data_IF_721169156318
#
_entry.id   IF_721169156318
#
_cell.length_a   1.000
_cell.length_b   1.000
_cell.length_c   1.000
_cell.angle_alpha   90.00
_cell.angle_beta   90.00
_cell.angle_gamma   90.00
#
_symmetry.space_group_name_H-M   'P 1'
#
loop_
_entity.id
_entity.type
_entity.pdbx_description
1 polymer ?
#
# COMPACT_ATOMS: atom_id res chain seq x y z
N UNK A 1 24.80 -18.65 -35.04
CA UNK A 1 23.84 -19.67 -34.08
C UNK A 1 22.82 -18.60 -33.69
N UNK A 2 21.73 -18.38 -33.79
CA UNK A 2 20.66 -17.64 -33.44
C UNK A 2 20.22 -18.67 -32.19
N UNK A 3 19.70 -17.65 -30.66
CA UNK A 3 18.83 -18.65 -29.98
C UNK A 3 17.86 -17.23 -29.74
N UNK A 4 16.66 -17.73 -29.93
CA UNK A 4 15.50 -16.47 -29.83
C UNK A 4 15.53 -16.47 -28.39
N UNK A 5 15.51 -16.12 -27.30
CA UNK A 5 14.16 -15.69 -26.60
C UNK A 5 13.31 -15.11 -26.38
N UNK A 6 12.34 -15.89 -27.03
CA UNK A 6 10.77 -14.92 -27.27
C UNK A 6 10.30 -14.56 -25.83
N UNK A 7 10.41 -13.19 -25.62
CA UNK A 7 9.70 -12.25 -24.98
C UNK A 7 8.32 -12.52 -25.68
N UNK A 8 7.56 -13.20 -24.67
CA UNK A 8 5.98 -12.80 -24.58
C UNK A 8 5.53 -11.87 -24.72
N UNK A 9 4.21 -11.47 -25.19
CA UNK A 9 3.35 -10.37 -25.11
C UNK A 9 3.20 -10.16 -23.42
N UNK A 10 3.56 -9.44 -22.68
CA UNK A 10 3.00 -9.42 -21.82
C UNK A 10 1.48 -8.80 -22.37
N UNK A 11 0.83 -9.73 -21.33
CA UNK A 11 -0.86 -8.85 -21.24
C UNK A 11 -1.05 -7.65 -21.29
N UNK A 12 -1.08 -6.64 -22.09
CA UNK A 12 -1.70 -5.30 -21.53
C UNK A 12 -2.62 -5.56 -21.19
N UNK A 13 -3.09 -4.82 -19.61
CA UNK A 13 -4.45 -4.57 -19.19
C UNK A 13 -5.28 -4.17 -20.50
N UNK A 14 -5.98 -4.55 -20.93
CA UNK A 14 -7.31 -4.42 -22.04
C UNK A 14 -8.40 -3.41 -21.33
N UNK A 15 -8.47 -2.33 -20.86
CA UNK A 15 -9.11 -1.73 -20.24
C UNK A 15 -10.24 -1.48 -21.13
N UNK A 16 -11.76 -1.87 -20.80
CA UNK A 16 -12.81 -2.01 -20.95
C UNK A 16 -12.99 -0.41 -21.74
N UNK A 17 -13.19 -0.03 -22.90
CA UNK A 17 -13.25 1.44 -23.89
C UNK A 17 -14.85 1.80 -23.61
N UNK A 18 -14.86 1.87 -22.58
CA UNK A 18 -16.69 1.98 -22.58
C UNK A 18 -16.74 3.80 -22.45
N UNK A 19 -16.16 4.20 -23.38
CA UNK A 19 -15.92 5.75 -23.36
C UNK A 19 -17.38 6.46 -24.22
N UNK A 20 -18.32 5.76 -24.11
CA UNK A 20 -20.19 6.23 -24.91
C UNK A 20 -20.84 5.65 -23.58
N UNK A 21 -21.28 6.58 -22.99
CA UNK A 21 -23.04 7.10 -22.49
C UNK A 21 -22.69 8.12 -21.12
N UNK A 22 -22.48 9.78 -21.49
CA UNK A 22 -23.45 10.61 -20.72
C UNK A 22 -24.00 11.40 -19.03
N UNK A 23 -22.41 10.60 -18.44
CA UNK A 23 -21.96 11.51 -17.57
C UNK A 23 -20.26 11.67 -17.03
N UNK A 24 -19.42 12.61 -17.11
CA UNK A 24 -18.45 12.29 -16.79
C UNK A 24 -18.36 11.48 -15.54
N UNK A 25 -18.00 10.90 -15.51
CA UNK A 25 -17.77 9.83 -14.33
C UNK A 25 -16.59 9.54 -13.73
N UNK A 26 -17.53 10.53 -12.63
CA UNK A 26 -16.52 11.16 -11.49
C UNK A 26 -15.25 9.77 -10.82
N UNK A 27 -14.25 9.89 -10.87
CA UNK A 27 -13.21 8.56 -10.11
C UNK A 27 -12.95 9.39 -8.80
N UNK A 28 -13.15 8.84 -7.42
CA UNK A 28 -12.52 9.15 -6.21
C UNK A 28 -11.39 8.58 -5.92
N UNK A 29 -10.63 9.09 -5.27
CA UNK A 29 -9.13 8.07 -4.85
C UNK A 29 -9.39 8.41 -3.29
N UNK A 30 -9.04 7.69 -2.66
CA UNK A 30 -9.23 7.43 -1.34
C UNK A 30 -7.43 6.55 -0.84
N UNK A 31 -7.08 7.73 0.27
CA UNK A 31 -6.32 6.84 1.23
C UNK A 31 -6.87 6.34 2.18
N UNK A 32 -6.26 5.60 2.51
CA UNK A 32 -6.91 4.39 3.77
C UNK A 32 -6.43 4.93 4.67
N UNK A 33 -5.09 4.87 5.09
CA UNK A 33 -4.15 4.50 6.86
C UNK A 33 -4.86 6.69 7.16
N UNK A 34 -5.36 6.44 8.13
CA UNK A 34 -5.61 7.95 8.79
C UNK A 34 -6.83 8.77 7.84
N UNK A 35 -7.53 8.47 7.17
CA UNK A 35 -8.39 8.65 6.24
C UNK A 35 -9.95 8.04 6.44
N UNK A 36 -9.88 6.27 6.34
CA UNK A 36 -10.91 5.52 6.45
C UNK A 36 -10.70 4.69 7.36
N UNK A 37 -9.85 4.75 8.13
CA UNK A 37 -9.59 4.31 10.02
C UNK A 37 -8.49 4.92 10.51
N UNK A 38 -8.68 4.99 11.83
CA UNK A 38 -7.79 5.42 12.77
C UNK A 38 -6.03 4.72 13.14
N UNK A 39 -5.42 5.00 11.79
CA UNK A 39 -4.05 4.03 11.31
C UNK A 39 -3.14 4.34 12.81
N UNK A 40 -2.99 5.76 13.75
CA UNK A 40 -2.06 6.28 14.38
C UNK A 40 -2.55 5.29 15.79
N UNK A 41 -3.90 5.19 16.43
CA UNK A 41 -3.51 3.72 17.28
C UNK A 41 -3.64 2.82 16.51
N UNK A 42 -4.09 2.30 15.47
CA UNK A 42 -4.20 0.36 15.40
C UNK A 42 -2.81 0.44 14.77
N UNK A 43 -2.29 0.52 14.02
CA UNK A 43 -1.11 -0.01 13.21
C UNK A 43 -0.01 0.24 12.93
N UNK A 44 0.16 2.21 12.79
CA UNK A 44 1.29 2.95 12.87
C UNK A 44 2.68 2.41 13.49
N UNK A 45 2.28 2.63 15.08
CA UNK A 45 3.07 2.13 16.40
C UNK A 45 3.59 0.75 15.91
N UNK A 46 2.80 -0.47 15.82
CA UNK A 46 3.56 -1.59 15.55
C UNK A 46 3.86 -2.06 14.12
N UNK A 47 3.79 -1.42 13.04
CA UNK A 47 4.45 -1.26 11.70
C UNK A 47 5.60 -0.78 11.86
N UNK A 48 5.87 0.74 12.42
CA UNK A 48 7.40 1.40 13.20
C UNK A 48 8.18 0.44 14.25
N UNK A 49 7.67 -0.28 14.54
CA UNK A 49 8.27 -1.40 15.10
C UNK A 49 8.98 -2.72 14.68
N UNK A 50 7.79 -2.92 13.69
CA UNK A 50 7.85 -4.22 12.82
C UNK A 50 8.94 -4.17 11.94
N UNK A 51 8.81 -2.78 11.33
CA UNK A 51 9.92 -2.19 10.62
C UNK A 51 11.30 -1.57 10.78
N UNK A 52 11.08 -1.52 12.19
CA UNK A 52 12.77 -1.36 12.63
C UNK A 52 13.31 -2.43 13.33
N UNK A 53 12.48 -3.69 13.50
CA UNK A 53 13.00 -4.93 13.79
C UNK A 53 13.62 -5.67 12.81
N UNK A 54 13.06 -5.35 11.44
CA UNK A 54 13.43 -6.42 10.50
C UNK A 54 14.56 -5.57 10.03
N UNK A 55 14.92 -4.23 10.08
CA UNK A 55 16.28 -3.35 9.62
C UNK A 55 17.31 -4.15 10.73
N UNK A 56 17.10 -4.49 12.06
CA UNK A 56 18.02 -4.90 13.35
C UNK A 56 18.52 -6.33 12.37
N UNK A 57 17.42 -7.21 12.16
CA UNK A 57 17.59 -8.45 11.60
C UNK A 57 18.25 -8.69 10.86
N UNK A 58 18.43 -7.71 9.22
CA UNK A 58 18.22 -8.20 8.20
C UNK A 58 20.03 -7.34 7.81
N UNK A 59 20.11 -5.81 8.74
CA UNK A 59 21.56 -5.29 8.58
C UNK A 59 21.99 -5.55 9.53
N UNK A 60 22.05 -6.12 10.50
CA UNK A 60 22.90 -6.50 12.01
C UNK A 60 23.38 -4.99 12.43
N UNK A 61 22.30 -3.93 12.68
CA UNK A 61 22.25 -2.74 13.45
C UNK A 61 21.89 -3.09 14.70
N UNK A 62 22.60 -2.43 15.92
CA UNK A 62 21.72 -1.89 17.02
C UNK A 62 20.42 -1.58 16.69
N UNK A 63 19.48 -1.76 17.88
CA UNK A 63 17.93 -1.43 17.34
C UNK A 63 17.73 0.56 17.34
N UNK A 64 18.65 0.79 18.24
CA UNK A 64 18.82 2.64 18.02
C UNK A 64 18.88 3.18 16.48
N UNK A 65 19.97 2.49 16.16
CA UNK A 65 20.40 2.69 14.86
C UNK A 65 19.95 2.38 13.26
N UNK A 66 19.23 1.03 13.73
CA UNK A 66 18.00 1.06 12.97
C UNK A 66 16.87 1.47 12.86
N UNK A 67 15.99 1.95 14.42
CA UNK A 67 15.48 3.07 14.32
C UNK A 67 15.81 4.49 13.86
N UNK A 68 16.75 5.23 13.82
CA UNK A 68 17.02 6.02 13.11
C UNK A 68 17.28 5.98 11.40
N UNK A 69 18.05 4.91 10.95
CA UNK A 69 18.39 4.78 9.91
C UNK A 69 16.55 4.68 9.21
N UNK A 70 15.73 4.02 9.81
CA UNK A 70 14.45 3.86 9.14
C UNK A 70 13.89 5.42 8.88
N UNK A 71 13.81 6.44 10.30
CA UNK A 71 13.59 7.67 9.75
C UNK A 71 14.22 8.52 9.18
N UNK A 72 15.03 8.37 8.82
CA UNK A 72 16.55 8.78 7.61
C UNK A 72 15.51 8.81 6.82
N UNK A 73 15.00 7.04 6.23
CA UNK A 73 14.82 6.80 4.55
C UNK A 73 13.46 7.25 4.53
N UNK A 74 12.95 7.30 5.57
CA UNK A 74 11.35 7.87 5.31
C UNK A 74 11.40 9.30 5.02
N UNK A 75 12.23 10.27 6.11
CA UNK A 75 11.96 11.55 5.70
C UNK A 75 12.93 12.09 4.40
N UNK A 76 13.82 11.55 4.06
CA UNK A 76 14.81 11.76 2.28
C UNK A 76 14.04 11.02 1.26
N UNK A 77 13.37 9.80 1.30
CA UNK A 77 12.68 9.32 0.42
C UNK A 77 10.79 8.86 0.40
N UNK A 78 10.35 9.52 1.15
CA UNK A 78 9.27 9.51 1.81
C UNK A 78 8.30 8.03 1.91
N UNK A 79 9.52 7.06 1.89
CA UNK A 79 9.17 5.78 2.28
C UNK A 79 10.38 4.94 2.68
N UNK A 80 10.79 4.55 3.94
CA UNK A 80 11.71 4.00 4.10
C UNK A 80 11.76 2.58 3.15
N UNK A 81 11.01 1.63 2.63
CA UNK A 81 10.95 1.00 1.76
C UNK A 81 11.80 1.49 0.62
N UNK A 82 11.70 2.45 0.08
CA UNK A 82 12.91 3.08 -0.60
C UNK A 82 14.20 2.84 -0.58
N UNK A 83 14.52 3.57 0.67
CA UNK A 83 15.94 3.65 1.29
C UNK A 83 16.67 2.38 1.16
N UNK A 84 15.67 1.66 1.73
CA UNK A 84 16.18 -0.43 1.85
C UNK A 84 16.40 -0.90 0.41
N UNK A 85 15.67 -0.43 -0.26
CA UNK A 85 15.85 -1.38 -1.90
C UNK A 85 16.99 -0.72 -2.49
N UNK A 86 17.06 0.58 -2.15
CA UNK A 86 18.25 1.38 -3.22
C UNK A 86 19.54 1.05 -2.50
N UNK A 87 20.03 0.92 -1.05
CA UNK A 87 21.17 1.14 -0.37
C UNK A 87 21.51 -0.16 0.14
N UNK A 88 20.85 -1.15 0.34
CA UNK A 88 20.70 -2.38 1.27
C UNK A 88 20.37 -3.53 0.08
N UNK A 89 19.73 -3.29 -1.02
CA UNK A 89 19.35 -4.68 -1.74
C UNK A 89 18.46 -5.34 -1.12
N UNK A 90 17.58 -4.62 -0.16
CA UNK A 90 16.60 -5.42 0.40
C UNK A 90 15.13 -5.83 -0.53
N UNK A 91 14.66 -6.76 -0.69
CA UNK A 91 13.67 -6.85 -1.71
C UNK A 91 11.93 -6.07 -0.92
N UNK A 92 11.50 -5.38 -1.96
CA UNK A 92 10.37 -4.46 -1.64
C UNK A 92 9.55 -5.40 -1.22
N UNK A 93 8.69 -6.99 -1.56
CA UNK A 93 8.07 -7.46 -1.87
C UNK A 93 8.14 -8.29 0.01
N UNK A 94 9.57 -8.67 0.52
CA UNK A 94 9.79 -8.65 1.60
C UNK A 94 9.95 -8.29 2.32
N UNK A 95 10.11 -6.85 2.46
CA UNK A 95 9.74 -6.05 3.63
C UNK A 95 8.39 -5.61 3.52
N UNK A 96 7.68 -5.31 2.71
CA UNK A 96 6.38 -5.16 3.10
C UNK A 96 5.95 -6.12 3.70
N UNK A 97 5.63 -7.37 3.39
CA UNK A 97 5.07 -8.39 4.05
C UNK A 97 5.45 -8.71 5.28
N UNK A 98 6.58 -8.96 5.66
CA UNK A 98 7.39 -9.00 7.14
C UNK A 98 6.77 -7.74 7.98
N UNK A 99 7.05 -6.73 7.48
CA UNK A 99 6.49 -5.39 8.20
C UNK A 99 4.99 -5.08 8.40
N UNK A 100 4.61 -5.85 7.32
CA UNK A 100 2.71 -5.62 7.39
C UNK A 100 2.01 -6.70 8.02
N UNK A 101 2.78 -7.94 8.68
CA UNK A 101 1.60 -9.24 9.06
C UNK A 101 0.90 -8.59 10.26
N UNK A 102 1.20 -7.43 11.41
CA UNK A 102 0.68 -7.33 11.97
C UNK A 102 -0.03 -8.10 13.10
N UNK A 103 -0.11 -8.88 13.64
CA UNK A 103 -0.88 -9.83 14.62
C UNK A 103 -1.86 -9.34 15.64
N UNK A 104 -3.20 -9.40 15.30
CA UNK A 104 -4.10 -9.04 16.18
C UNK A 104 -4.86 -7.74 15.60
N UNK A 105 -4.49 -6.81 14.50
CA UNK A 105 -4.71 -5.61 13.78
C UNK A 105 -6.12 -5.71 13.80
N UNK A 106 -6.61 -6.74 13.69
CA UNK A 106 -8.14 -6.71 13.08
C UNK A 106 -9.23 -6.40 14.64
N UNK A 107 -8.64 -6.90 15.73
CA UNK A 107 -9.20 -6.23 17.24
C UNK A 107 -9.10 -5.18 17.49
N UNK A 108 -8.41 -4.43 16.76
CA UNK A 108 -7.80 -2.56 16.91
C UNK A 108 -8.83 -1.72 16.03
N UNK A 109 -9.06 -2.37 14.88
CA UNK A 109 -9.32 -1.54 13.61
C UNK A 109 -10.98 -1.19 14.25
N UNK A 110 -11.45 0.11 13.51
CA UNK A 110 -12.80 0.76 13.69
C UNK A 110 -13.49 1.59 12.53
N UNK A 111 -14.40 1.77 12.49
CA UNK A 111 -15.13 2.40 11.84
C UNK A 111 -17.01 2.74 11.87
N UNK A 112 -17.31 3.51 11.60
CA UNK A 112 -18.46 4.37 11.94
C UNK A 112 -19.86 3.18 10.73
N UNK A 113 -20.58 2.87 11.31
CA UNK A 113 -22.24 2.85 10.34
C UNK A 113 -22.30 4.48 9.59
N UNK A 114 -21.92 5.06 9.87
CA UNK A 114 -22.27 6.07 9.25
C UNK A 114 -20.98 6.31 7.92
N UNK A 115 -20.07 6.14 7.76
CA UNK A 115 -18.98 6.31 7.01
C UNK A 115 -19.28 5.59 5.76
N UNK A 116 -19.64 4.39 6.24
CA UNK A 116 -19.80 3.19 5.39
C UNK A 116 -21.08 3.64 4.83
N UNK A 117 -21.96 4.11 5.37
CA UNK A 117 -23.36 4.52 4.39
C UNK A 117 -23.23 5.87 3.55
N UNK A 118 -22.16 6.88 4.36
CA UNK A 118 -21.92 7.76 3.52
C UNK A 118 -20.60 7.68 2.12
N UNK A 119 -20.04 6.33 1.88
CA UNK A 119 -19.33 5.90 0.65
C UNK A 119 -20.08 5.59 -0.15
N UNK A 120 -21.17 4.34 0.48
CA UNK A 120 -22.09 4.10 -0.81
C UNK A 120 -22.77 5.00 -1.50
N UNK A 121 -23.69 6.00 -0.26
CA UNK A 121 -24.05 7.28 -1.12
C UNK A 121 -23.66 7.80 -2.28
N UNK A 122 -22.35 7.70 -2.14
CA UNK A 122 -21.38 9.16 -3.07
C UNK A 122 -20.83 8.43 -4.46
N UNK A 123 -21.84 9.34 -5.73
CA UNK A 123 -22.01 8.54 -6.54
C UNK A 123 -20.52 8.99 -7.66
N UNK A 124 -20.27 8.03 -8.68
CA UNK A 124 -18.73 7.66 -9.33
C UNK A 124 -18.05 6.69 -8.72
N UNK A 125 -17.18 6.36 -9.72
CA UNK A 125 -15.81 5.21 -9.34
C UNK A 125 -15.57 5.58 -8.16
N UNK A 126 -14.68 4.68 -6.99
CA UNK A 126 -13.96 5.01 -5.87
C UNK A 126 -13.04 3.69 -6.09
N UNK A 127 -11.91 4.63 -5.90
CA UNK A 127 -10.75 3.78 -5.65
C UNK A 127 -9.88 3.45 -4.53
N UNK A 128 -9.66 2.64 -4.17
CA UNK A 128 -8.40 2.95 -2.79
C UNK A 128 -7.12 3.09 -3.10
N UNK A 129 -6.18 3.90 -2.68
CA UNK A 129 -5.32 5.16 -3.11
C UNK A 129 -3.90 4.89 -1.92
N UNK A 130 -3.61 3.53 -1.59
CA UNK A 130 -2.86 3.58 -0.47
C UNK A 130 -1.28 3.57 -0.41
N UNK A 131 0.06 4.18 -0.02
CA UNK A 131 0.92 3.39 0.29
C UNK A 131 1.75 1.81 1.03
N UNK A 132 0.67 1.64 1.63
CA UNK A 132 0.58 0.25 2.57
C UNK A 132 0.26 -0.80 1.57
N UNK A 133 0.45 -1.98 2.07
CA UNK A 133 0.75 -3.33 1.09
C UNK A 133 -0.56 -3.48 0.67
N UNK A 134 -0.41 -4.59 -0.15
CA UNK A 134 -2.47 -4.56 -0.72
C UNK A 134 -2.47 -5.52 -0.18
N UNK A 135 -1.96 -6.47 0.92
CA UNK A 135 -2.28 -8.07 1.54
C UNK A 135 -2.85 -7.18 3.30
N UNK A 136 -2.33 -6.22 3.26
CA UNK A 136 -2.46 -5.40 4.47
C UNK A 136 -4.14 -4.68 4.46
N UNK A 137 -3.71 -4.14 3.03
CA UNK A 137 -5.43 -2.55 2.63
C UNK A 137 -6.38 -3.71 2.52
N UNK A 138 -6.33 -5.08 1.81
CA UNK A 138 -7.08 -5.89 1.80
C UNK A 138 -7.82 -6.49 3.13
N UNK A 139 -6.82 -6.58 4.04
CA UNK A 139 -7.55 -6.95 5.69
C UNK A 139 -8.07 -5.58 6.41
N UNK A 140 -7.94 -4.94 6.32
CA UNK A 140 -7.93 -3.74 7.07
C UNK A 140 -9.52 -3.53 6.20
N UNK A 141 -9.87 -3.31 5.19
CA UNK A 141 -11.16 -3.38 4.53
C UNK A 141 -12.14 -4.40 4.58
N UNK A 142 -11.62 -5.41 4.57
CA UNK A 142 -12.56 -6.61 4.83
C UNK A 142 -12.98 -6.35 6.25
N UNK A 143 -12.34 -6.49 7.32
CA UNK A 143 -12.45 -6.26 8.75
C UNK A 143 -13.36 -5.12 9.16
N UNK A 144 -12.94 -3.58 7.98
CA UNK A 144 -14.04 -2.37 8.35
C UNK A 144 -15.39 -2.72 7.40
N UNK A 145 -15.22 -3.86 6.67
CA UNK A 145 -16.67 -3.94 5.95
C UNK A 145 -16.76 -2.94 4.83
N UNK A 146 -15.89 -2.26 4.43
CA UNK A 146 -15.27 -1.64 3.06
C UNK A 146 -15.09 -2.56 2.41
N UNK A 147 -15.27 -3.17 2.09
CA UNK A 147 -14.21 -3.79 0.15
C UNK A 147 -15.44 -3.71 -0.64
N UNK A 148 -16.81 -3.50 -0.28
CA UNK A 148 -17.88 -3.48 -1.02
C UNK A 148 -17.85 -2.41 -1.46
N UNK A 149 -17.30 -0.95 -1.12
CA UNK A 149 -17.71 0.18 -1.42
C UNK A 149 -16.61 0.79 -2.42
N UNK A 150 -15.75 -0.09 -2.75
CA UNK A 150 -14.96 0.45 -3.63
C UNK A 150 -14.69 -0.36 -4.80
N UNK A 151 -14.55 -0.10 -6.03
CA UNK A 151 -14.13 -0.71 -7.36
C UNK A 151 -12.85 -1.24 -7.75
N UNK A 152 -11.76 -0.98 -6.93
CA UNK A 152 -10.68 -1.48 -6.69
C UNK A 152 -9.77 -0.71 -5.62
N UNK A 153 -8.14 -1.39 -5.56
CA UNK A 153 -7.28 -0.56 -5.25
C UNK A 153 -6.62 -0.28 -5.60
N UNK A 154 -5.31 0.35 -5.13
CA UNK A 154 -3.74 0.56 -5.70
C UNK A 154 -3.17 0.79 -4.71
N UNK A 155 -2.32 -0.03 -4.31
CA UNK A 155 -1.40 0.04 -3.16
C UNK A 155 -0.26 -0.01 -3.95
N UNK A 156 0.63 0.35 -2.62
CA UNK A 156 2.59 0.68 -3.05
C UNK A 156 2.88 0.12 -4.32
N UNK A 157 2.71 -1.15 -4.19
CA UNK A 157 2.91 -2.38 -5.55
C UNK A 157 2.70 -2.04 -6.79
N UNK A 158 1.40 -1.38 -6.74
CA UNK A 158 1.08 -0.89 -8.05
C UNK A 158 1.56 0.06 -8.58
N UNK A 159 2.49 1.02 -7.53
CA UNK A 159 3.03 2.57 -8.34
C UNK A 159 4.69 2.36 -8.13
N UNK A 160 4.11 2.02 -9.69
CA UNK A 160 5.76 1.79 -10.28
C UNK A 160 5.93 2.79 -11.58
N UNK A 161 6.94 3.75 -12.02
CA UNK A 161 7.11 4.60 -13.23
C UNK A 161 9.03 4.07 -13.28
N UNK A 162 8.71 3.77 -14.89
CA UNK A 162 10.00 3.55 -15.25
C UNK A 162 10.63 2.09 -14.69
N UNK A 163 9.74 1.48 -14.21
CA UNK A 163 10.76 0.27 -13.51
C UNK A 163 10.93 0.41 -12.03
N UNK A 164 10.98 1.48 -11.41
CA UNK A 164 10.66 1.97 -10.03
C UNK A 164 9.89 1.94 -9.41
N UNK A 165 9.45 1.65 -8.12
CA UNK A 165 8.63 1.98 -7.46
C UNK A 165 8.65 3.39 -7.34
N UNK A 166 6.80 4.50 -7.05
CA UNK A 166 6.43 5.75 -6.51
C UNK A 166 5.48 5.69 -6.03
N UNK A 167 5.50 5.57 -4.52
CA UNK A 167 4.61 5.88 -3.76
C UNK A 167 4.35 7.41 -4.07
N UNK A 168 3.13 7.11 -3.52
CA UNK A 168 2.10 8.52 -3.61
C UNK A 168 3.08 9.60 -2.52
N UNK A 169 3.64 10.61 -2.25
CA UNK A 169 3.99 11.88 -1.26
C UNK A 169 3.63 12.11 -0.10
#
# INVERSE_FOLDING_TARGET
MAALLSRGPGRAASWPSDVAAGRARRVWLFDLDNTLHDASHSSFGPTNEAMTQYIVDHLDLPHPEAWALRQHYWLHYGATMLGLVRHHGIKASHFLEATHRLPGLESRLRTSSHDRAALRRLPGRKFILTNAPRAYALRVLDTLRLSGCFDGLISIEDMTMFGHHRPKP
#
